data_IF_618485325255
#
_entry.id   IF_618485325255
#
_cell.length_a   1.000
_cell.length_b   1.000
_cell.length_c   1.000
_cell.angle_alpha   90.00
_cell.angle_beta   90.00
_cell.angle_gamma   90.00
#
_symmetry.space_group_name_H-M   'P 1'
#
loop_
_entity.id
_entity.type
_entity.pdbx_description
1 polymer ?
#
# COMPACT_ATOMS: atom_id res chain seq x y z
N UNK A 1 60.37 -6.54 37.34
CA UNK A 1 60.38 -5.34 38.46
C UNK A 1 59.01 -4.68 38.98
N UNK A 2 58.41 -5.31 39.81
CA UNK A 2 58.67 -4.82 41.50
C UNK A 2 58.49 -3.19 41.83
N UNK A 3 57.93 -2.51 42.15
CA UNK A 3 57.19 -2.85 43.38
C UNK A 3 55.74 -1.97 43.07
N UNK A 4 54.50 -2.43 43.85
CA UNK A 4 54.20 -2.68 44.92
C UNK A 4 53.73 -1.71 46.34
N UNK A 5 52.90 -1.57 46.79
CA UNK A 5 52.60 -0.65 47.99
C UNK A 5 52.05 0.60 47.99
N UNK A 6 51.00 0.97 48.84
CA UNK A 6 49.76 0.62 49.03
C UNK A 6 49.30 1.88 50.36
N UNK A 7 48.15 2.49 50.46
CA UNK A 7 47.35 2.40 51.80
C UNK A 7 45.72 2.45 51.16
N UNK A 8 44.75 1.86 51.94
CA UNK A 8 44.57 2.03 53.68
C UNK A 8 43.51 3.18 53.75
N UNK A 9 42.15 3.15 54.47
CA UNK A 9 41.23 1.75 54.94
C UNK A 9 40.49 2.34 55.60
N UNK A 10 39.34 1.38 55.34
CA UNK A 10 37.84 1.77 55.79
C UNK A 10 36.83 1.38 54.78
N UNK A 11 35.63 0.11 55.15
CA UNK A 11 34.74 -0.28 56.29
C UNK A 11 33.73 0.23 56.06
N UNK A 12 32.32 -0.34 56.46
CA UNK A 12 32.16 -1.43 56.31
C UNK A 12 30.48 -1.64 56.35
N UNK A 13 29.84 -2.46 55.90
CA UNK A 13 30.39 -4.09 55.67
C UNK A 13 28.89 -4.86 54.99
N UNK A 14 29.35 -5.97 54.88
CA UNK A 14 28.34 -7.40 54.48
C UNK A 14 26.88 -7.67 54.99
N UNK A 15 26.46 -8.27 54.27
CA UNK A 15 26.04 -9.57 53.81
C UNK A 15 24.84 -9.54 53.22
N UNK A 16 24.13 -10.35 51.98
CA UNK A 16 24.39 -11.01 50.95
C UNK A 16 24.29 -12.67 51.43
N UNK A 17 23.37 -13.48 51.28
CA UNK A 17 23.33 -14.63 50.20
C UNK A 17 21.98 -15.49 50.17
N UNK A 18 21.16 -15.44 48.54
CA UNK A 18 20.87 -16.76 48.40
C UNK A 18 19.58 -17.42 49.03
N UNK A 19 18.99 -17.27 47.94
CA UNK A 19 17.86 -18.62 47.28
C UNK A 19 17.37 -20.15 47.97
N UNK A 20 16.32 -20.71 47.61
CA UNK A 20 15.79 -21.79 47.63
C UNK A 20 14.32 -22.52 47.36
N UNK A 21 14.27 -23.18 46.66
CA UNK A 21 13.04 -23.68 46.16
C UNK A 21 11.98 -24.33 47.19
N UNK A 22 10.56 -24.48 46.83
CA UNK A 22 9.93 -25.46 47.79
C UNK A 22 8.58 -25.31 47.13
N UNK A 23 8.17 -26.78 47.36
CA UNK A 23 6.78 -27.36 46.78
C UNK A 23 6.20 -28.05 47.96
N UNK A 24 5.13 -28.33 47.69
CA UNK A 24 4.06 -29.26 48.00
C UNK A 24 3.36 -29.41 49.67
N UNK A 25 1.98 -29.53 49.87
CA UNK A 25 1.28 -30.61 50.21
C UNK A 25 0.52 -30.41 51.66
N UNK A 26 -1.29 -30.43 51.50
CA UNK A 26 -2.26 -30.58 52.33
C UNK A 26 -2.66 -29.06 52.89
N UNK A 27 -3.86 -29.17 53.47
CA UNK A 27 -5.00 -29.93 53.56
C UNK A 27 -6.10 -29.71 54.70
N UNK A 28 -7.76 -29.97 54.33
CA UNK A 28 -8.62 -29.37 55.18
C UNK A 28 -9.86 -28.21 54.86
N UNK A 29 -10.86 -28.11 54.78
CA UNK A 29 -11.80 -29.41 55.15
C UNK A 29 -13.32 -28.70 54.89
N UNK A 30 -14.35 -29.18 54.06
CA UNK A 30 -15.55 -29.38 54.48
C UNK A 30 -16.44 -27.95 55.54
N UNK A 31 -17.60 -28.06 54.20
CA UNK A 31 -18.81 -27.82 54.77
C UNK A 31 -20.20 -27.69 53.80
N UNK A 32 -21.05 -29.00 53.20
CA UNK A 32 -22.15 -28.78 52.55
C UNK A 32 -22.78 -28.95 53.69
N UNK A 33 -24.60 -28.58 52.99
CA UNK A 33 -25.62 -29.66 53.37
C UNK A 33 -26.38 -29.35 51.54
N UNK A 34 -27.09 -30.41 51.54
CA UNK A 34 -28.16 -31.13 50.17
C UNK A 34 -29.36 -30.32 51.08
N UNK A 35 -30.29 -29.63 50.58
CA UNK A 35 -31.73 -30.49 50.88
C UNK A 35 -32.62 -29.45 49.33
N UNK A 36 -33.56 -30.13 48.73
CA UNK A 36 -34.11 -30.26 47.64
C UNK A 36 -35.84 -30.13 48.14
N UNK A 37 -36.36 -29.51 47.89
CA UNK A 37 -37.71 -29.31 48.23
C UNK A 37 -38.85 -28.43 46.53
N UNK A 38 -40.11 -29.46 46.46
CA UNK A 38 -40.97 -29.10 45.01
C UNK A 38 -42.12 -28.98 45.99
N UNK A 39 -42.40 -27.34 45.25
CA UNK A 39 -44.26 -27.19 44.82
C UNK A 39 -44.70 -25.90 43.88
N UNK A 40 -44.57 -26.36 42.64
CA UNK A 40 -46.09 -26.74 42.01
C UNK A 40 -47.09 -25.91 41.72
N UNK A 41 -46.93 -25.13 40.79
CA UNK A 41 -48.82 -24.55 40.12
C UNK A 41 -48.59 -24.86 38.83
N UNK A 42 -49.89 -25.88 38.91
CA UNK A 42 -50.40 -26.48 37.58
C UNK A 42 -51.43 -26.09 37.64
N UNK A 43 -51.95 -25.59 36.44
CA UNK A 43 -53.41 -25.77 35.79
C UNK A 43 -53.42 -25.39 34.32
N UNK A 44 -53.44 -26.40 33.49
CA UNK A 44 -54.08 -26.32 32.14
C UNK A 44 -54.85 -27.59 32.01
N UNK A 45 -56.33 -27.77 31.10
CA UNK A 45 -55.93 -27.80 30.49
C UNK A 45 -57.48 -26.69 29.43
N UNK A 46 -57.25 -26.62 28.03
CA UNK A 46 -58.11 -27.54 26.98
C UNK A 46 -58.15 -27.53 25.45
N UNK A 47 -58.57 -28.66 25.26
CA UNK A 47 -58.05 -28.99 23.80
C UNK A 47 -59.05 -29.25 22.49
N UNK A 48 -58.45 -28.84 21.14
CA UNK A 48 -58.92 -29.46 20.15
C UNK A 48 -60.13 -28.00 19.35
N UNK A 49 -59.99 -28.34 17.73
CA UNK A 49 -59.62 -29.27 17.11
C UNK A 49 -59.21 -28.22 15.35
N UNK A 50 -58.28 -28.99 14.61
CA UNK A 50 -58.87 -28.53 13.04
C UNK A 50 -59.65 -29.00 12.59
N UNK A 51 -60.58 -28.45 11.54
CA UNK A 51 -61.05 -28.64 10.24
C UNK A 51 -61.25 -27.66 9.09
N UNK A 52 -61.33 -27.76 8.85
CA UNK A 52 -61.18 -27.90 6.91
C UNK A 52 -62.26 -27.17 6.45
N UNK A 53 -61.77 -26.44 5.41
CA UNK A 53 -62.01 -25.60 3.97
C UNK A 53 -63.49 -25.04 3.97
N UNK A 54 -63.86 -25.47 2.57
CA UNK A 54 -63.33 -23.93 1.08
C UNK A 54 -64.42 -22.43 1.01
N UNK A 55 -63.73 -21.61 0.52
CA UNK A 55 -64.96 -20.61 0.45
C UNK A 55 -64.54 -19.63 -1.08
N UNK A 56 -64.97 -20.21 -1.88
CA UNK A 56 -65.02 -19.65 -3.28
C UNK A 56 -66.08 -18.64 -3.83
N UNK A 57 -64.87 -17.93 -4.68
CA UNK A 57 -65.37 -17.06 -5.49
C UNK A 57 -64.90 -16.24 -6.67
N UNK A 58 -64.54 -16.66 -7.78
CA UNK A 58 -64.73 -16.01 -8.85
C UNK A 58 -63.43 -14.85 -9.39
N UNK A 59 -62.11 -14.97 -10.26
CA UNK A 59 -62.08 -15.99 -11.38
C UNK A 59 -62.22 -15.96 -12.58
N UNK A 60 -61.41 -15.48 -13.44
CA UNK A 60 -61.49 -15.48 -14.88
C UNK A 60 -59.79 -16.00 -15.31
N UNK A 61 -60.06 -16.90 -16.02
CA UNK A 61 -58.27 -17.40 -16.59
C UNK A 61 -58.72 -17.80 -18.23
N UNK A 62 -57.90 -17.33 -18.91
CA UNK A 62 -57.78 -18.16 -20.65
C UNK A 62 -56.58 -17.60 -21.31
N UNK A 63 -55.63 -18.69 -21.34
CA UNK A 63 -54.66 -18.44 -22.33
C UNK A 63 -54.10 -18.92 -23.64
N UNK A 64 -53.33 -18.03 -24.68
CA UNK A 64 -53.75 -18.04 -25.92
C UNK A 64 -52.18 -18.33 -26.71
N UNK A 65 -52.04 -19.52 -27.26
CA UNK A 65 -50.57 -19.41 -28.34
C UNK A 65 -50.01 -18.61 -29.05
N UNK A 66 -48.65 -18.64 -29.11
CA UNK A 66 -47.95 -19.05 -30.77
C UNK A 66 -47.94 -17.26 -31.24
N UNK A 67 -46.55 -17.61 -31.91
CA UNK A 67 -45.88 -16.64 -33.02
C UNK A 67 -45.92 -17.46 -34.27
N UNK A 68 -45.33 -16.62 -35.32
CA UNK A 68 -45.00 -15.70 -35.64
C UNK A 68 -45.18 -14.89 -37.12
N UNK A 69 -45.50 -13.50 -37.02
CA UNK A 69 -45.27 -13.14 -38.77
C UNK A 69 -44.15 -11.93 -38.76
N UNK A 70 -43.25 -11.95 -40.19
CA UNK A 70 -42.53 -11.12 -40.54
C UNK A 70 -42.50 -9.50 -40.82
N UNK A 71 -41.97 -8.91 -40.88
CA UNK A 71 -41.90 -7.34 -41.47
C UNK A 71 -41.90 -7.43 -43.22
N UNK A 72 -42.12 -6.55 -43.95
CA UNK A 72 -41.67 -5.03 -43.42
C UNK A 72 -43.04 -3.63 -43.98
N UNK A 73 -42.68 -2.85 -43.46
CA UNK A 73 -43.47 -1.57 -44.65
C UNK A 73 -43.82 0.05 -44.25
N UNK A 74 -43.13 0.44 -44.66
CA UNK A 74 -42.44 2.46 -44.68
C UNK A 74 -44.22 3.26 -45.20
N UNK A 75 -44.10 4.10 -44.69
CA UNK A 75 -45.03 5.51 -44.85
C UNK A 75 -46.69 5.82 -44.70
N UNK A 76 -46.14 6.61 -43.73
CA UNK A 76 -47.28 7.81 -43.80
C UNK A 76 -47.21 8.69 -42.66
N UNK A 77 -46.90 9.80 -42.39
CA UNK A 77 -46.96 11.16 -43.66
C UNK A 77 -47.75 11.90 -43.53
N UNK A 78 -47.50 12.92 -42.19
CA UNK A 78 -48.03 14.00 -41.69
C UNK A 78 -47.33 15.17 -41.36
N UNK A 79 -46.84 16.23 -41.98
CA UNK A 79 -46.14 17.40 -42.22
C UNK A 79 -47.08 18.64 -42.12
N UNK A 80 -47.06 19.59 -40.73
CA UNK A 80 -46.91 20.92 -40.90
C UNK A 80 -46.18 21.73 -39.61
N UNK A 81 -45.59 22.60 -40.19
CA UNK A 81 -44.37 23.10 -39.61
C UNK A 81 -44.60 24.00 -38.34
N UNK A 82 -43.73 23.76 -37.87
CA UNK A 82 -43.36 24.58 -35.97
C UNK A 82 -42.36 24.91 -35.43
N UNK A 83 -40.97 25.37 -36.34
CA UNK A 83 -39.71 25.49 -35.67
C UNK A 83 -39.05 24.36 -34.78
N UNK A 84 -38.19 24.02 -35.54
CA UNK A 84 -36.45 23.43 -35.19
C UNK A 84 -36.15 22.56 -34.01
N UNK A 85 -35.94 21.10 -34.57
CA UNK A 85 -34.54 20.48 -34.70
C UNK A 85 -34.89 19.71 -33.05
N UNK A 86 -34.98 18.31 -33.16
CA UNK A 86 -33.71 17.43 -32.60
C UNK A 86 -33.09 16.53 -33.28
N UNK A 87 -32.29 16.11 -33.24
CA UNK A 87 -30.80 15.44 -33.43
C UNK A 87 -30.84 14.44 -34.69
N UNK A 88 -30.03 14.74 -35.09
CA UNK A 88 -29.22 13.40 -36.01
C UNK A 88 -28.39 12.63 -35.10
N UNK A 89 -28.57 11.12 -34.83
CA UNK A 89 -27.79 10.20 -34.61
C UNK A 89 -26.94 9.77 -35.86
N UNK A 90 -25.67 9.70 -36.63
CA UNK A 90 -25.18 8.24 -37.61
C UNK A 90 -23.82 7.93 -36.87
N UNK A 91 -24.79 6.51 -35.95
CA UNK A 91 -24.14 5.44 -35.85
C UNK A 91 -23.17 4.69 -36.85
N UNK A 92 -21.67 4.37 -36.53
CA UNK A 92 -20.17 3.60 -37.59
C UNK A 92 -19.86 4.16 -38.82
N UNK A 93 -18.89 4.65 -38.84
CA UNK A 93 -17.62 3.84 -39.44
C UNK A 93 -16.26 4.36 -39.63
N UNK A 94 -15.32 3.94 -39.03
CA UNK A 94 -14.12 3.75 -39.64
C UNK A 94 -13.72 5.14 -41.02
N UNK A 95 -12.67 5.91 -40.22
CA UNK A 95 -11.34 6.07 -41.21
C UNK A 95 -10.77 7.57 -41.38
N UNK A 96 -9.63 8.15 -41.57
CA UNK A 96 -9.21 9.13 -42.05
C UNK A 96 -8.43 9.63 -41.17
N UNK A 97 -7.50 9.95 -41.05
CA UNK A 97 -6.44 11.17 -40.18
C UNK A 97 -6.22 12.14 -41.33
N UNK A 98 -6.61 13.68 -40.84
CA UNK A 98 -5.99 14.45 -41.70
C UNK A 98 -5.34 15.68 -40.66
N UNK A 99 -4.53 16.20 -40.48
CA UNK A 99 -4.23 17.38 -39.08
C UNK A 99 -4.37 18.63 -39.59
N UNK A 100 -5.04 19.77 -38.96
CA UNK A 100 -5.14 21.16 -38.87
C UNK A 100 -6.80 21.56 -39.27
N UNK A 101 -6.84 22.31 -37.93
CA UNK A 101 -6.66 23.56 -37.56
C UNK A 101 -6.33 24.23 -35.98
N UNK A 102 -5.36 25.65 -36.29
CA UNK A 102 -5.11 26.11 -34.70
C UNK A 102 -5.84 27.26 -34.54
N UNK A 103 -6.10 26.95 -33.16
CA UNK A 103 -6.79 28.20 -32.55
C UNK A 103 -8.05 28.49 -32.89
N UNK A 104 -9.05 28.83 -32.30
CA UNK A 104 -10.38 29.54 -31.90
C UNK A 104 -10.10 29.94 -30.35
N UNK A 105 -10.15 31.40 -29.55
CA UNK A 105 -10.34 32.27 -28.55
C UNK A 105 -11.39 31.49 -27.14
N UNK A 106 -10.71 32.30 -26.54
CA UNK A 106 -11.26 32.17 -25.28
C UNK A 106 -12.01 33.44 -25.06
N UNK A 107 -13.12 33.85 -24.27
CA UNK A 107 -13.62 34.38 -23.99
C UNK A 107 -14.57 33.91 -22.63
N UNK A 108 -14.03 35.08 -21.69
CA UNK A 108 -14.38 34.50 -19.99
C UNK A 108 -15.95 35.13 -19.77
N UNK A 109 -16.47 34.01 -19.15
CA UNK A 109 -17.40 34.32 -17.86
C UNK A 109 -18.80 34.03 -18.20
N UNK A 110 -19.19 32.48 -17.61
CA UNK A 110 -20.39 32.61 -16.84
C UNK A 110 -20.42 31.31 -15.97
N UNK A 111 -20.54 31.54 -14.40
CA UNK A 111 -20.75 30.79 -13.30
C UNK A 111 -21.49 30.23 -12.69
N UNK A 112 -21.74 28.92 -12.62
CA UNK A 112 -22.95 28.42 -12.47
C UNK A 112 -22.58 26.76 -12.68
N UNK A 113 -22.56 25.90 -11.29
CA UNK A 113 -22.12 24.82 -11.19
C UNK A 113 -23.63 23.87 -11.96
N UNK A 114 -23.33 23.05 -12.58
CA UNK A 114 -23.57 21.28 -12.71
C UNK A 114 -22.36 20.96 -12.80
N UNK A 115 -22.64 19.02 -12.82
CA UNK A 115 -21.50 18.08 -12.35
C UNK A 115 -20.55 18.21 -13.84
N UNK A 116 -19.29 17.47 -13.21
CA UNK A 116 -18.24 16.87 -14.79
C UNK A 116 -18.95 15.61 -14.81
N UNK A 117 -19.82 15.97 -16.45
CA UNK A 117 -20.25 14.46 -17.09
C UNK A 117 -18.80 13.50 -17.09
N UNK A 118 -18.52 13.05 -16.40
CA UNK A 118 -16.96 11.96 -16.20
C UNK A 118 -17.76 11.39 -17.78
N UNK A 119 -16.85 11.81 -18.96
CA UNK A 119 -16.82 11.11 -20.28
C UNK A 119 -15.77 9.92 -20.19
N UNK A 120 -16.66 9.19 -19.97
CA UNK A 120 -15.86 7.40 -19.63
C UNK A 120 -15.07 7.05 -20.79
N UNK A 121 -14.23 7.82 -20.99
CA UNK A 121 -12.77 7.40 -21.39
C UNK A 121 -12.21 6.02 -20.45
N UNK A 122 -11.95 5.00 -21.26
CA UNK A 122 -11.30 3.56 -21.12
C UNK A 122 -10.18 3.91 -20.27
N UNK A 123 -10.60 3.53 -18.52
CA UNK A 123 -9.52 3.90 -17.72
C UNK A 123 -8.34 2.68 -18.40
N UNK A 124 -7.29 3.32 -18.59
CA UNK A 124 -5.95 2.60 -18.50
C UNK A 124 -5.26 2.59 -17.28
N UNK A 125 -5.80 1.60 -16.17
CA UNK A 125 -5.74 1.90 -14.60
C UNK A 125 -5.21 0.57 -14.41
N UNK A 126 -3.95 0.16 -13.83
CA UNK A 126 -3.61 -0.68 -13.23
C UNK A 126 -2.02 -0.83 -12.81
N UNK A 127 -1.29 -1.71 -12.31
CA UNK A 127 0.11 -1.84 -11.55
C UNK A 127 0.73 -1.70 -12.97
N UNK A 128 0.84 -2.47 -13.88
CA UNK A 128 1.42 -2.28 -15.00
C UNK A 128 1.35 -1.22 -16.26
N UNK A 129 0.96 -0.28 -15.71
CA UNK A 129 0.84 1.12 -17.05
C UNK A 129 1.57 1.67 -16.36
N UNK A 130 2.57 2.47 -17.37
CA UNK A 130 3.75 3.57 -17.47
C UNK A 130 2.90 4.71 -17.05
N UNK A 131 3.86 5.43 -16.12
CA UNK A 131 3.75 7.07 -15.98
C UNK A 131 2.65 7.87 -16.65
N UNK A 132 3.19 7.91 -17.99
CA UNK A 132 3.06 9.06 -18.82
C UNK A 132 1.74 8.86 -19.73
N UNK A 133 0.63 7.69 -18.84
CA UNK A 133 -0.63 7.20 -19.52
C UNK A 133 -0.96 7.94 -18.35
N UNK A 134 -0.87 7.90 -17.08
CA UNK A 134 -1.66 8.98 -16.28
C UNK A 134 -1.78 10.64 -16.53
N UNK A 135 -3.02 11.00 -15.95
CA UNK A 135 -3.08 12.66 -15.65
C UNK A 135 -2.48 13.13 -14.46
N UNK A 136 -1.23 14.72 -15.07
CA UNK A 136 -0.42 14.97 -14.21
C UNK A 136 -1.03 15.62 -13.31
N UNK A 137 -1.31 15.56 -12.48
CA UNK A 137 -1.47 16.72 -11.52
C UNK A 137 -0.36 18.21 -11.31
N UNK A 138 -1.46 19.19 -10.84
CA UNK A 138 -0.48 20.32 -10.71
C UNK A 138 -0.61 20.52 -8.97
N UNK A 139 0.74 21.26 -8.36
CA UNK A 139 0.69 21.15 -7.35
C UNK A 139 1.04 23.02 -7.18
N UNK A 140 0.62 23.33 -6.12
CA UNK A 140 1.14 24.55 -5.32
C UNK A 140 2.32 24.69 -5.04
N UNK A 141 2.71 25.95 -4.91
CA UNK A 141 3.82 26.17 -3.74
C UNK A 141 3.72 26.61 -2.40
N UNK A 142 4.50 25.55 -1.46
CA UNK A 142 3.94 25.36 -0.06
C UNK A 142 5.64 25.99 0.71
N UNK A 143 6.71 26.32 0.26
CA UNK A 143 7.69 26.64 0.68
C UNK A 143 7.35 27.41 1.90
N UNK A 144 6.36 28.55 2.01
CA UNK A 144 6.53 29.36 2.60
C UNK A 144 5.43 28.82 3.80
N UNK A 145 4.70 27.96 3.73
CA UNK A 145 3.24 28.01 4.65
C UNK A 145 3.06 26.38 5.08
N UNK A 146 3.58 25.67 4.40
CA UNK A 146 3.82 23.87 4.84
C UNK A 146 4.33 23.50 5.75
N UNK A 147 4.23 22.35 6.59
CA UNK A 147 5.13 21.92 8.00
C UNK A 147 6.47 21.31 6.81
N UNK A 148 7.19 21.58 7.68
CA UNK A 148 8.69 21.45 7.85
C UNK A 148 8.73 19.94 8.17
N UNK A 149 9.73 19.43 7.03
CA UNK A 149 10.14 17.57 7.20
C UNK A 149 11.33 17.27 6.50
N UNK A 150 11.94 16.20 6.89
CA UNK A 150 13.21 15.59 5.91
C UNK A 150 12.48 13.99 5.66
N UNK A 151 13.60 13.61 4.47
CA UNK A 151 13.36 12.34 4.22
C UNK A 151 14.85 11.79 4.60
N UNK A 152 14.71 10.27 4.96
CA UNK A 152 15.76 9.70 4.50
C UNK A 152 15.88 8.68 3.55
N UNK A 153 16.79 7.70 2.90
CA UNK A 153 16.28 6.78 2.19
C UNK A 153 16.43 5.40 2.30
N UNK A 154 15.63 4.18 2.28
CA UNK A 154 15.67 2.65 2.13
C UNK A 154 15.55 2.01 0.85
N UNK A 155 15.91 0.51 1.11
CA UNK A 155 15.23 -0.80 0.25
C UNK A 155 15.90 -2.09 0.90
N UNK A 156 14.78 -2.45 1.49
CA UNK A 156 15.13 -3.77 2.55
C UNK A 156 14.64 -4.75 1.48
N UNK A 157 13.75 -4.66 0.25
CA UNK A 157 12.57 -5.56 -0.18
C UNK A 157 11.92 -6.61 0.74
N UNK A 158 11.47 -5.98 2.20
CA UNK A 158 10.76 -6.65 3.05
C UNK A 158 9.32 -6.53 2.45
N UNK A 159 8.16 -7.32 3.11
CA UNK A 159 7.04 -6.94 2.68
C UNK A 159 6.75 -5.86 3.81
N UNK A 160 6.11 -4.76 2.51
CA UNK A 160 5.49 -3.64 3.30
C UNK A 160 4.83 -3.45 4.99
N UNK A 161 4.58 -2.96 5.70
CA UNK A 161 4.13 -2.96 6.75
C UNK A 161 2.46 -2.82 6.30
N UNK A 162 2.11 -1.97 5.56
CA UNK A 162 0.72 -1.69 5.54
C UNK A 162 0.00 -3.22 3.99
N UNK A 163 0.70 -4.07 4.36
CA UNK A 163 0.37 -4.88 3.71
C UNK A 163 -0.14 -6.30 4.29
N UNK A 164 0.62 -5.87 5.81
CA UNK A 164 -0.14 -6.65 7.10
C UNK A 164 -2.09 -6.57 7.65
N UNK A 165 -2.34 -7.21 7.59
CA UNK A 165 -4.33 -7.22 8.14
C UNK A 165 -3.93 -6.94 9.97
N UNK A 166 -4.98 -6.46 10.01
CA UNK A 166 -5.25 -6.29 11.87
C UNK A 166 -6.97 -5.96 12.32
N UNK A 167 -7.31 -5.91 13.19
CA UNK A 167 -8.19 -5.56 13.90
C UNK A 167 -8.03 -4.04 14.42
N UNK A 168 -8.23 -3.11 13.37
CA UNK A 168 -8.05 -1.74 13.49
C UNK A 168 -5.93 -1.03 14.41
N UNK A 169 -5.32 -2.32 14.33
CA UNK A 169 -4.53 -1.79 15.27
C UNK A 169 -3.28 -0.90 14.10
N UNK A 170 -2.31 0.12 14.88
CA UNK A 170 -1.55 1.06 14.55
C UNK A 170 -0.81 0.86 12.85
N UNK A 171 -0.55 1.44 12.15
CA UNK A 171 0.24 0.87 10.84
C UNK A 171 0.24 -0.56 10.00
N UNK A 172 -0.92 -0.79 10.38
CA UNK A 172 -1.85 -2.36 9.28
C UNK A 172 -3.13 -2.17 8.71
N UNK A 173 -3.39 -2.66 7.83
CA UNK A 173 -4.86 -2.67 7.08
C UNK A 173 -6.07 -3.02 8.21
N UNK A 174 -6.84 -2.23 8.29
CA UNK A 174 -8.07 -2.55 8.96
C UNK A 174 -8.94 -3.51 8.55
N UNK A 175 -9.28 -4.92 9.05
CA UNK A 175 -10.33 -5.50 8.43
C UNK A 175 -11.62 -5.50 9.04
N UNK A 176 -11.85 -4.51 10.63
CA UNK A 176 -12.40 -4.71 11.01
C UNK A 176 -14.14 -4.96 10.21
N UNK A 177 -14.18 -4.12 9.41
CA UNK A 177 -15.36 -4.39 8.27
C UNK A 177 -15.04 -3.89 7.14
N UNK A 178 -15.62 -4.16 5.65
CA UNK A 178 -15.68 -4.20 4.70
C UNK A 178 -15.18 -2.68 3.98
N UNK A 179 -15.87 -2.06 4.83
CA UNK A 179 -16.21 -0.45 4.70
C UNK A 179 -14.90 0.22 5.11
N UNK A 180 -13.95 -0.01 6.00
CA UNK A 180 -12.80 0.48 6.32
C UNK A 180 -11.86 -0.34 5.70
N UNK A 181 -11.73 -1.63 5.24
CA UNK A 181 -11.02 -2.39 4.37
C UNK A 181 -11.19 -1.31 3.40
N UNK A 182 -11.63 -1.24 2.37
CA UNK A 182 -11.70 -0.57 1.56
C UNK A 182 -11.50 1.00 1.44
N UNK A 183 -11.93 1.56 2.44
CA UNK A 183 -11.23 3.51 2.96
C UNK A 183 -9.90 3.07 2.72
N UNK A 184 -9.48 2.39 3.54
CA UNK A 184 -7.92 2.57 3.63
C UNK A 184 -7.16 2.19 2.38
N UNK A 185 -7.74 2.03 0.67
CA UNK A 185 -7.32 1.40 -0.27
C UNK A 185 -6.72 0.15 -0.14
N UNK A 186 -7.92 -1.15 1.06
CA UNK A 186 -7.07 -2.23 1.50
C UNK A 186 -5.78 -2.05 1.40
N UNK A 187 -5.07 -3.68 1.25
CA UNK A 187 -3.47 -3.78 1.51
C UNK A 187 -2.95 -3.27 0.67
N UNK A 188 -1.29 -2.19 0.91
CA UNK A 188 -0.42 -2.70 0.08
C UNK A 188 -0.07 -4.07 -0.44
N UNK A 189 0.61 -3.81 -1.70
CA UNK A 189 0.51 -5.19 -2.62
C UNK A 189 2.10 -5.44 -2.25
N UNK A 190 2.11 -6.41 -2.40
CA UNK A 190 3.62 -7.49 -2.17
C UNK A 190 3.13 -8.64 -3.41
N UNK A 191 4.97 -8.95 -3.18
CA UNK A 191 4.78 -9.85 -4.55
C UNK A 191 5.82 -11.05 -4.16
N UNK A 192 6.03 -11.93 -4.72
CA UNK A 192 6.75 -13.09 -4.55
C UNK A 192 8.46 -12.44 -5.00
N UNK A 193 9.44 -13.49 -5.08
CA UNK A 193 10.81 -13.24 -5.76
C UNK A 193 10.99 -13.52 -6.83
N UNK A 194 10.01 -13.62 -7.57
CA UNK A 194 9.81 -13.11 -9.13
C UNK A 194 8.97 -11.96 -9.17
N UNK A 195 8.65 -11.03 -8.52
CA UNK A 195 8.10 -9.86 -8.84
C UNK A 195 6.65 -9.77 -9.44
N UNK A 196 6.00 -11.15 -8.84
CA UNK A 196 4.50 -11.44 -8.98
C UNK A 196 3.81 -11.11 -7.82
N UNK A 197 2.75 -10.73 -7.94
CA UNK A 197 1.68 -10.31 -7.21
C UNK A 197 1.47 -11.73 -6.32
N UNK A 198 1.49 -11.47 -5.19
CA UNK A 198 1.02 -12.74 -4.32
C UNK A 198 -0.45 -12.17 -3.23
N UNK A 199 -1.20 -13.34 -2.74
CA UNK A 199 -2.10 -12.88 -1.79
C UNK A 199 -1.21 -12.09 -0.07
N UNK A 200 -1.97 -11.00 -0.15
CA UNK A 200 -1.22 -10.29 1.18
C UNK A 200 -1.73 -10.68 2.84
N UNK A 201 -2.52 -11.46 2.37
CA UNK A 201 -3.06 -12.24 3.47
C UNK A 201 -4.17 -13.74 2.99
N UNK A 202 -3.79 -14.55 3.40
CA UNK A 202 -4.35 -15.96 2.94
C UNK A 202 -5.45 -16.25 4.15
N UNK A 203 -6.15 -17.86 3.57
CA UNK A 203 -7.15 -18.55 5.11
C UNK A 203 -5.45 -19.01 5.91
N UNK A 204 -5.73 -18.73 7.39
CA UNK A 204 -4.58 -19.34 8.14
C UNK A 204 -4.64 -20.59 8.49
N UNK A 205 -3.50 -21.49 8.61
CA UNK A 205 -2.86 -22.39 8.96
C UNK A 205 -3.35 -23.63 9.80
N UNK A 206 -4.47 -22.16 10.57
CA UNK A 206 -4.97 -23.30 11.93
C UNK A 206 -6.57 -23.02 11.28
N UNK A 207 -7.21 -23.28 10.19
CA UNK A 207 -8.78 -23.06 9.78
C UNK A 207 -9.35 -24.52 10.13
N UNK A 208 -10.53 -24.37 10.69
CA UNK A 208 -11.15 -25.63 11.22
C UNK A 208 -12.68 -25.67 10.41
N UNK A 209 -13.45 -26.49 10.53
CA UNK A 209 -15.04 -26.75 10.18
C UNK A 209 -15.42 -25.49 10.47
N UNK A 210 -15.58 -25.03 11.56
CA UNK A 210 -16.33 -24.11 12.13
C UNK A 210 -15.94 -22.63 12.94
N UNK A 211 -14.59 -22.66 12.16
CA UNK A 211 -13.89 -20.96 12.18
C UNK A 211 -12.90 -21.00 11.07
N UNK A 212 -13.06 -19.96 10.25
CA UNK A 212 -12.33 -19.62 9.09
C UNK A 212 -11.21 -18.40 10.01
N UNK A 213 -10.00 -18.16 10.01
CA UNK A 213 -9.58 -17.28 10.16
C UNK A 213 -8.26 -16.71 8.67
N UNK A 214 -7.87 -15.19 8.69
CA UNK A 214 -6.98 -15.03 7.52
C UNK A 214 -5.64 -14.54 8.72
N UNK A 215 -4.68 -14.96 7.90
CA UNK A 215 -3.35 -14.95 7.82
C UNK A 215 -2.36 -13.78 7.34
N UNK A 216 -1.69 -13.47 7.56
CA UNK A 216 -0.74 -12.41 6.45
C UNK A 216 0.22 -13.31 5.85
N UNK A 217 0.40 -12.94 4.72
CA UNK A 217 1.56 -13.89 3.70
C UNK A 217 2.61 -13.29 4.69
N UNK A 218 3.24 -14.56 5.16
CA UNK A 218 4.74 -14.27 5.78
C UNK A 218 5.82 -13.64 4.98
N UNK A 219 6.56 -12.35 5.75
CA UNK A 219 7.55 -11.64 5.02
C UNK A 219 9.14 -12.60 4.88
N UNK A 220 9.58 -11.39 3.67
CA UNK A 220 10.45 -12.53 2.61
C UNK A 220 11.83 -12.24 3.65
N UNK A 221 11.65 -10.96 4.72
CA UNK A 221 12.98 -10.75 5.44
C UNK A 221 12.91 -11.84 6.93
N UNK A 222 11.75 -12.86 6.91
CA UNK A 222 11.82 -13.45 8.26
C UNK A 222 12.01 -15.29 7.27
N UNK A 223 10.88 -15.60 6.36
CA UNK A 223 11.02 -16.41 5.12
C UNK A 223 11.94 -16.88 4.48
N UNK A 224 12.60 -16.18 3.99
CA UNK A 224 13.62 -15.88 3.01
C UNK A 224 12.75 -15.98 1.65
N UNK A 225 13.56 -16.51 0.36
CA UNK A 225 13.00 -16.32 -0.50
C UNK A 225 11.45 -17.52 -1.08
N UNK A 226 10.58 -17.90 0.13
CA UNK A 226 9.12 -18.34 0.18
C UNK A 226 8.55 -16.94 0.94
N UNK A 227 8.77 -16.56 1.38
CA UNK A 227 8.04 -15.19 1.63
C UNK A 227 7.37 -13.83 0.82
N UNK A 228 6.89 -13.36 1.31
CA UNK A 228 6.03 -12.10 0.42
C UNK A 228 7.44 -10.62 0.63
N UNK A 229 7.71 -10.22 -0.37
CA UNK A 229 8.32 -8.93 -0.68
C UNK A 229 7.77 -7.93 -1.30
N UNK A 230 8.50 -6.49 -1.19
CA UNK A 230 8.00 -5.35 -1.45
C UNK A 230 8.00 -5.26 -3.38
N UNK A 231 6.53 -5.29 -3.75
CA UNK A 231 6.53 -4.82 -5.19
C UNK A 231 7.53 -3.96 -6.31
N UNK A 232 8.53 -4.23 -6.91
CA UNK A 232 9.24 -3.79 -7.47
C UNK A 232 9.20 -2.45 -8.33
N UNK A 233 7.79 -2.90 -8.90
CA UNK A 233 6.75 -1.68 -9.39
C UNK A 233 6.23 -0.43 -8.17
N UNK A 234 6.85 -0.19 -6.96
CA UNK A 234 6.58 0.15 -5.91
C UNK A 234 8.19 1.26 -6.33
N UNK A 235 8.90 1.41 -7.32
CA UNK A 235 9.89 1.64 -6.74
C UNK A 235 10.05 3.59 -7.72
N UNK A 236 10.35 4.42 -6.97
CA UNK A 236 10.10 5.51 -7.15
C UNK A 236 10.39 6.13 -8.56
N UNK A 237 9.49 6.83 -9.71
CA UNK A 237 9.19 7.36 -11.07
C UNK A 237 9.29 9.06 -10.93
N UNK A 238 9.66 9.51 -12.11
CA UNK A 238 9.73 10.79 -12.52
C UNK A 238 8.70 10.74 -13.20
N UNK A 239 7.68 12.03 -12.67
CA UNK A 239 6.55 12.41 -13.81
C UNK A 239 7.12 13.13 -14.81
N UNK A 240 7.93 14.16 -14.50
CA UNK A 240 8.23 15.16 -15.64
C UNK A 240 9.62 16.25 -14.58
N UNK A 241 10.15 16.89 -14.80
CA UNK A 241 11.76 17.33 -14.53
C UNK A 241 11.12 18.40 -13.11
N UNK A 242 10.00 18.58 -13.08
CA UNK A 242 9.58 19.22 -11.88
C UNK A 242 8.50 18.68 -10.77
N UNK A 243 8.44 16.88 -11.02
CA UNK A 243 7.11 16.32 -10.24
C UNK A 243 7.79 14.56 -10.37
N UNK A 244 7.56 14.23 -9.34
CA UNK A 244 7.90 12.96 -9.38
C UNK A 244 6.64 12.03 -8.17
N UNK A 245 6.81 10.83 -8.21
CA UNK A 245 6.12 10.03 -7.65
C UNK A 245 6.49 8.84 -7.00
N UNK A 246 6.40 8.17 -5.66
CA UNK A 246 7.12 7.30 -5.06
C UNK A 246 6.46 6.72 -3.78
N UNK A 247 6.54 6.37 -3.00
CA UNK A 247 6.32 5.45 -1.46
C UNK A 247 7.64 5.46 -0.75
N UNK A 248 6.70 5.79 0.61
CA UNK A 248 7.75 6.03 1.89
C UNK A 248 7.20 5.30 2.95
N UNK A 249 8.21 5.07 4.06
CA UNK A 249 7.96 4.71 5.56
C UNK A 249 7.24 5.90 5.75
N UNK A 250 6.21 5.56 6.55
CA UNK A 250 5.20 7.14 7.53
C UNK A 250 6.14 7.19 9.00
N UNK A 251 6.09 7.88 9.68
CA UNK A 251 5.84 7.97 10.99
C UNK A 251 5.10 7.17 11.62
N UNK A 252 5.08 6.10 12.63
CA UNK A 252 3.91 5.13 13.49
C UNK A 252 2.95 5.50 13.94
N UNK A 253 3.24 6.88 14.81
CA UNK A 253 2.20 7.38 15.54
C UNK A 253 0.92 8.28 15.29
N UNK A 254 0.63 7.99 13.77
CA UNK A 254 -0.91 8.54 13.06
C UNK A 254 -1.00 7.40 12.25
N UNK A 255 -2.26 7.30 11.85
CA UNK A 255 -2.66 5.91 10.41
C UNK A 255 -1.95 6.20 9.31
N UNK A 256 -1.18 5.88 8.72
CA UNK A 256 -0.49 6.83 7.49
C UNK A 256 -1.09 5.88 6.42
N UNK A 257 -1.19 4.50 6.71
CA UNK A 257 -1.23 3.66 5.54
C UNK A 257 -2.04 3.66 4.31
N UNK A 258 -1.86 4.20 3.11
CA UNK A 258 -2.55 4.74 2.26
C UNK A 258 -2.60 5.69 1.58
N UNK A 259 -2.25 6.80 2.71
CA UNK A 259 -2.23 8.22 2.53
C UNK A 259 -1.16 8.93 1.87
N UNK A 260 -1.65 9.92 1.53
CA UNK A 260 -0.02 10.50 0.23
C UNK A 260 -0.07 11.75 0.64
N UNK A 261 1.38 12.31 0.76
CA UNK A 261 1.67 13.69 1.36
C UNK A 261 2.33 14.57 -0.30
N UNK A 262 1.90 15.47 -0.44
CA UNK A 262 3.11 16.68 -1.09
C UNK A 262 4.14 17.31 -0.46
N UNK A 263 4.89 16.92 -0.73
CA UNK A 263 6.55 17.28 -0.82
C UNK A 263 7.00 18.25 -1.77
N UNK A 264 7.10 19.50 -0.97
CA UNK A 264 8.20 20.60 -1.85
C UNK A 264 9.31 20.64 -1.16
N UNK A 265 10.92 20.38 -2.20
CA UNK A 265 12.08 20.33 -1.39
C UNK A 265 12.59 21.88 -1.15
N UNK A 266 13.23 22.16 -0.33
CA UNK A 266 13.29 23.54 0.17
C UNK A 266 14.79 23.86 -0.34
N UNK A 267 15.74 23.41 -0.39
CA UNK A 267 17.09 23.09 -0.62
C UNK A 267 18.31 23.11 0.45
N UNK A 268 17.70 22.52 0.99
CA UNK A 268 18.40 22.20 2.51
C UNK A 268 18.39 20.91 2.62
N UNK A 269 19.06 20.29 4.21
CA UNK A 269 19.32 19.08 4.19
C UNK A 269 19.01 19.05 5.80
N UNK A 270 18.95 17.81 6.39
CA UNK A 270 18.60 17.38 7.66
C UNK A 270 19.85 17.54 8.46
N UNK A 271 20.10 18.34 10.10
CA UNK A 271 21.22 18.20 10.33
C UNK A 271 21.97 19.67 9.48
N UNK A 272 21.57 20.77 8.95
CA UNK A 272 22.39 21.99 8.72
C UNK A 272 22.64 22.36 9.37
N UNK A 273 23.95 23.17 9.79
CA UNK A 273 24.55 24.00 10.46
C UNK A 273 25.79 25.04 9.86
N UNK A 274 26.48 25.78 10.37
CA UNK A 274 27.63 26.51 10.59
C UNK A 274 28.23 25.52 9.58
N UNK A 275 28.58 24.41 10.29
CA UNK A 275 29.92 23.73 9.96
C UNK A 275 29.08 22.50 8.63
N UNK A 276 28.13 22.04 8.40
CA UNK A 276 27.54 20.99 7.83
C UNK A 276 26.43 22.01 7.01
N UNK A 277 26.98 22.42 5.85
CA UNK A 277 26.05 23.49 4.73
C UNK A 277 25.29 22.59 3.65
N UNK A 278 24.52 23.08 3.30
CA UNK A 278 23.45 22.13 2.28
C UNK A 278 24.51 22.24 0.80
N UNK A 279 25.10 20.92 0.79
CA UNK A 279 25.60 20.47 -0.41
C UNK A 279 25.15 21.05 -1.91
N UNK A 280 25.58 20.74 -2.96
CA UNK A 280 25.04 21.23 -4.41
C UNK A 280 23.94 19.80 -4.74
N UNK A 281 23.91 19.27 -4.45
CA UNK A 281 23.41 18.03 -4.90
C UNK A 281 21.34 18.27 -4.13
N UNK A 282 21.53 18.91 -3.02
CA UNK A 282 20.43 19.62 -2.14
C UNK A 282 19.68 20.91 -3.23
N UNK A 283 20.64 21.73 -3.21
CA UNK A 283 20.34 22.84 -4.26
C UNK A 283 19.80 22.78 -5.15
N UNK A 284 20.18 21.66 -5.95
CA UNK A 284 19.88 21.17 -7.14
C UNK A 284 18.36 21.05 -7.00
N UNK A 285 18.23 19.76 -6.17
CA UNK A 285 16.89 19.68 -5.80
C UNK A 285 15.53 20.57 -5.20
N UNK A 286 16.10 21.91 -5.02
CA UNK A 286 15.12 22.82 -4.70
C UNK A 286 14.28 23.20 -5.82
N UNK A 287 12.81 23.41 -5.11
CA UNK A 287 11.55 23.89 -6.03
C UNK A 287 10.51 22.50 -6.78
N UNK A 288 11.40 21.06 -6.88
CA UNK A 288 10.32 20.26 -7.37
C UNK A 288 9.54 19.76 -6.44
N UNK A 289 8.86 19.19 -6.81
CA UNK A 289 7.43 18.50 -5.98
C UNK A 289 7.52 16.90 -6.36
N UNK A 290 7.31 16.42 -5.15
CA UNK A 290 7.45 14.39 -5.03
C UNK A 290 6.20 14.74 -4.51
N UNK A 291 5.11 13.74 -5.05
CA UNK A 291 3.79 12.92 -4.26
C UNK A 291 4.21 11.35 -3.47
N UNK A 292 4.44 11.25 -2.77
CA UNK A 292 4.93 10.18 -1.90
C UNK A 292 3.34 9.57 -1.10
N UNK A 293 3.38 8.36 -1.19
CA UNK A 293 2.51 7.15 -0.77
C UNK A 293 3.27 6.24 0.26
N UNK A 294 2.28 6.21 1.87
CA UNK A 294 3.03 5.70 2.67
C UNK A 294 2.08 4.44 2.68
N UNK A 295 3.65 3.54 2.28
CA UNK A 295 2.80 1.35 2.14
C UNK A 295 3.83 1.10 3.58
N UNK A 296 4.18 1.80 4.23
CA UNK A 296 5.34 1.22 5.61
C UNK A 296 4.87 2.21 6.63
N UNK A 297 5.14 1.68 7.63
CA UNK A 297 5.63 2.58 9.17
C UNK A 297 7.19 2.48 9.14
N UNK A 298 7.48 2.97 10.07
CA UNK A 298 9.18 3.17 10.85
C UNK A 298 8.53 3.73 12.12
N UNK A 299 9.15 3.18 13.18
CA UNK A 299 8.57 3.17 14.48
C UNK A 299 9.97 4.00 15.22
N UNK A 300 10.99 4.20 14.20
CA UNK A 300 11.91 5.36 14.34
C UNK A 300 11.95 6.52 13.82
N UNK A 301 10.87 6.63 12.83
CA UNK A 301 10.29 7.87 12.15
C UNK A 301 9.83 8.90 13.11
N UNK A 302 9.83 10.55 12.70
CA UNK A 302 9.31 10.98 13.53
C UNK A 302 8.19 12.20 12.47
N UNK A 303 7.27 12.71 13.64
CA UNK A 303 6.51 13.57 12.84
C UNK A 303 7.08 14.20 11.76
N UNK A 304 6.85 14.50 10.36
CA UNK A 304 7.64 14.85 9.04
C UNK A 304 8.57 14.45 8.82
N UNK A 305 9.23 13.20 9.32
CA UNK A 305 10.39 11.90 8.64
C UNK A 305 9.34 11.20 7.45
N UNK A 306 9.85 11.15 6.52
CA UNK A 306 9.46 9.92 5.62
C UNK A 306 10.24 9.44 5.06
N UNK A 307 10.91 7.82 5.21
CA UNK A 307 11.77 7.22 4.90
C UNK A 307 11.76 6.90 3.69
N UNK A 308 12.63 7.39 2.50
CA UNK A 308 11.89 6.77 0.71
C UNK A 308 12.31 5.41 0.07
N UNK A 309 11.34 4.90 -0.22
CA UNK A 309 11.83 3.89 -0.71
C UNK A 309 12.06 4.05 -1.99
N UNK A 310 13.94 3.77 -2.10
CA UNK A 310 14.67 3.91 -2.98
C UNK A 310 15.83 2.92 -3.21
N UNK A 311 15.67 1.99 -4.17
CA UNK A 311 16.45 1.16 -4.80
C UNK A 311 17.90 1.31 -4.51
N UNK A 312 18.66 1.12 -3.72
CA UNK A 312 20.26 1.58 -3.41
C UNK A 312 20.34 2.36 -2.50
N UNK A 313 19.38 2.62 -2.08
CA UNK A 313 19.29 3.60 -0.81
C UNK A 313 19.96 2.93 0.47
N UNK A 314 20.09 1.23 0.53
CA UNK A 314 20.45 0.79 1.91
C UNK A 314 19.10 0.13 2.28
N UNK A 315 19.75 -0.97 2.67
CA UNK A 315 18.71 -2.27 3.43
C UNK A 315 18.93 -1.93 4.83
N UNK A 316 19.20 -1.14 5.87
CA UNK A 316 19.19 -0.71 6.81
C UNK A 316 18.69 -2.07 7.96
N UNK A 317 17.85 -2.19 9.17
CA UNK A 317 18.35 -3.82 9.74
C UNK A 317 18.05 -4.54 9.02
N UNK A 318 16.92 -4.90 7.98
CA UNK A 318 16.60 -6.13 7.30
C UNK A 318 16.71 -5.87 6.21
N UNK A 319 17.18 -7.42 5.64
CA UNK A 319 17.54 -7.49 4.00
C UNK A 319 17.24 -8.91 3.59
N UNK A 320 15.42 -8.59 2.80
CA UNK A 320 15.14 -9.53 1.56
C UNK A 320 15.73 -9.08 0.43
N UNK A 321 16.54 -7.56 0.00
CA UNK A 321 17.21 -7.14 -1.22
C UNK A 321 18.03 -7.86 -1.87
N UNK A 322 19.03 -8.64 -0.49
CA UNK A 322 20.12 -9.51 -1.29
C UNK A 322 19.67 -10.95 -1.44
N UNK A 323 18.46 -11.49 -1.00
CA UNK A 323 17.82 -12.66 -1.12
C UNK A 323 16.95 -12.56 -2.83
N UNK A 324 16.63 -11.81 -3.30
CA UNK A 324 15.62 -11.50 -4.49
C UNK A 324 16.49 -10.74 -5.36
N UNK A 325 17.54 -10.08 -5.30
CA UNK A 325 18.67 -10.15 -6.31
C UNK A 325 19.84 -10.59 -6.61
N UNK A 326 19.85 -11.94 -6.63
CA UNK A 326 20.67 -13.22 -7.10
C UNK A 326 22.44 -12.44 -8.12
N UNK A 327 23.26 -11.51 -7.10
CA UNK A 327 24.93 -10.92 -7.89
C UNK A 327 25.40 -10.96 -7.02
N UNK A 328 26.26 -12.43 -7.59
CA UNK A 328 27.68 -12.13 -7.54
C UNK A 328 28.64 -11.03 -7.25
N UNK A 329 29.31 -10.71 -6.46
CA UNK A 329 29.70 -9.15 -6.23
C UNK A 329 29.66 -7.83 -6.70
N UNK A 330 27.98 -7.84 -6.39
CA UNK A 330 27.65 -6.21 -6.18
C UNK A 330 27.89 -6.17 -5.00
N UNK A 331 28.58 -4.24 -4.99
CA UNK A 331 28.83 -4.31 -3.69
C UNK A 331 27.29 -3.63 -3.47
N UNK A 332 26.85 -3.99 -2.49
CA UNK A 332 25.77 -3.59 -1.87
C UNK A 332 25.73 -1.91 -0.90
N UNK A 333 26.87 -0.80 -1.37
CA UNK A 333 27.21 0.05 -0.13
C UNK A 333 27.06 0.15 1.00
N UNK A 334 26.89 1.12 1.86
CA UNK A 334 26.68 1.18 3.51
C UNK A 334 24.95 0.80 3.55
N UNK A 335 25.17 -0.11 4.67
CA UNK A 335 23.89 -0.64 5.29
C UNK A 335 22.96 -0.11 5.55
N UNK A 336 23.19 1.48 5.86
CA UNK A 336 22.46 2.93 5.92
C UNK A 336 23.33 4.08 5.04
N UNK A 337 21.92 3.97 4.19
CA UNK A 337 22.14 5.55 3.22
C UNK A 337 22.77 4.81 1.72
N UNK A 338 23.42 3.36 1.90
CA UNK A 338 23.74 2.44 0.49
C UNK A 338 24.85 2.83 -0.55
N UNK A 339 24.49 3.40 -1.57
CA UNK A 339 25.12 3.72 -2.65
C UNK A 339 26.00 4.96 -2.64
N UNK A 340 25.30 5.83 -2.47
CA UNK A 340 25.22 7.58 -2.21
C UNK A 340 26.26 7.37 -1.15
N UNK A 341 26.16 6.75 0.34
CA UNK A 341 27.10 6.85 1.01
C UNK A 341 28.59 6.22 0.92
N UNK A 342 28.67 4.89 -0.32
CA UNK A 342 29.94 4.21 -0.67
C UNK A 342 30.05 5.34 -1.34
N UNK A 343 29.88 5.89 -2.08
CA UNK A 343 30.18 6.85 -3.18
C UNK A 343 30.88 8.23 -2.33
N UNK A 344 30.29 8.59 -1.17
CA UNK A 344 30.89 10.36 -0.64
C UNK A 344 31.75 9.76 0.19
N UNK A 345 31.76 8.17 0.73
CA UNK A 345 33.45 7.38 1.20
C UNK A 345 34.08 7.64 0.57
N UNK A 346 34.34 6.82 -0.75
CA UNK A 346 35.22 6.65 -1.82
C UNK A 346 35.34 7.94 -2.49
N UNK A 347 34.58 9.19 -2.95
CA UNK A 347 34.89 10.18 -3.68
C UNK A 347 35.56 11.51 -2.57
N UNK A 348 35.04 11.40 -0.96
CA UNK A 348 34.99 12.53 -0.20
C UNK A 348 33.45 13.60 -0.07
N UNK A 349 33.09 13.96 1.11
CA UNK A 349 31.87 14.86 0.85
C UNK A 349 31.44 15.56 0.67
N UNK A 350 32.51 16.21 0.21
CA UNK A 350 32.25 17.73 -0.53
C UNK A 350 32.39 17.54 -2.33
N UNK A 351 32.37 16.48 -2.57
CA UNK A 351 32.61 16.60 -3.88
C UNK A 351 31.46 16.65 -4.80
N UNK A 352 31.30 16.77 -6.30
CA UNK A 352 30.31 18.05 -7.47
C UNK A 352 28.95 16.75 -7.59
N UNK A 353 28.32 17.60 -7.70
CA UNK A 353 27.01 16.30 -8.28
C UNK A 353 27.59 15.19 -9.11
N UNK A 354 27.84 15.62 -10.46
CA UNK A 354 27.99 14.98 -11.58
C UNK A 354 28.44 13.74 -11.04
N UNK A 355 29.63 14.01 -9.97
CA UNK A 355 30.61 12.98 -9.33
C UNK A 355 29.73 11.72 -8.81
N UNK A 356 28.58 12.34 -7.44
CA UNK A 356 28.04 11.64 -7.36
C UNK A 356 27.06 10.78 -7.97
N UNK A 357 26.05 11.63 -8.66
CA UNK A 357 25.51 10.96 -9.90
C UNK A 357 25.85 9.64 -10.59
N UNK A 358 27.12 9.76 -11.04
CA UNK A 358 28.01 8.91 -11.90
C UNK A 358 28.24 7.94 -11.08
N UNK A 359 28.91 7.74 -9.98
CA UNK A 359 29.02 6.84 -9.08
C UNK A 359 27.67 5.73 -8.57
N UNK A 360 26.82 6.94 -8.16
CA UNK A 360 25.64 5.98 -7.59
C UNK A 360 25.29 5.19 -9.39
N UNK A 361 24.62 6.00 -10.61
CA UNK A 361 24.54 5.09 -11.59
C UNK A 361 25.37 3.92 -12.22
N UNK A 362 26.89 3.73 -11.73
CA UNK A 362 27.89 2.64 -11.95
C UNK A 362 26.88 2.04 -10.90
N UNK A 363 26.88 2.07 -10.22
CA UNK A 363 26.37 1.09 -9.14
C UNK A 363 24.98 0.47 -8.73
N UNK A 364 24.08 1.36 -9.70
CA UNK A 364 22.97 0.79 -10.12
C UNK A 364 22.92 -0.41 -11.15
N UNK A 365 23.64 -0.15 -12.27
CA UNK A 365 23.15 -1.02 -13.29
C UNK A 365 24.88 -2.29 -13.02
N UNK A 366 25.55 -1.84 -12.05
CA UNK A 366 26.13 -3.77 -11.57
C UNK A 366 25.00 -4.24 -10.53
N UNK A 367 23.94 -3.45 -9.73
CA UNK A 367 23.22 -4.50 -8.91
C UNK A 367 21.72 -4.36 -9.65
N UNK A 368 21.37 -3.62 -10.32
CA UNK A 368 19.82 -3.79 -10.86
C UNK A 368 19.95 -4.55 -12.09
N UNK A 369 20.77 -5.38 -13.10
CA UNK A 369 20.88 -5.48 -14.30
C UNK A 369 19.88 -6.70 -14.28
N UNK A 370 18.87 -6.55 -14.98
CA UNK A 370 17.64 -7.50 -15.11
C UNK A 370 16.42 -6.93 -14.09
N UNK A 371 16.37 -6.14 -13.17
CA UNK A 371 15.21 -5.87 -12.60
C UNK A 371 15.10 -4.39 -12.96
N UNK A 372 14.30 -4.25 -14.08
CA UNK A 372 13.99 -2.93 -14.69
C UNK A 372 13.20 -1.90 -14.02
N UNK A 373 12.85 -2.07 -12.83
CA UNK A 373 11.91 -0.79 -12.09
C UNK A 373 12.87 -0.79 -11.17
N UNK A 374 13.72 -1.58 -10.31
CA UNK A 374 14.79 -1.42 -9.32
C UNK A 374 15.93 -0.27 -10.05
N UNK A 375 16.07 -0.72 -11.27
CA UNK A 375 17.26 0.09 -12.15
C UNK A 375 16.41 1.57 -12.47
N UNK A 376 15.31 1.42 -12.68
CA UNK A 376 14.72 2.95 -13.24
C UNK A 376 14.54 3.32 -11.59
N UNK A 377 14.29 2.95 -10.51
CA UNK A 377 14.34 3.41 -9.13
C UNK A 377 15.59 4.30 -8.65
N UNK A 378 16.71 2.97 -9.16
CA UNK A 378 18.18 3.79 -8.42
C UNK A 378 18.63 4.72 -9.49
N UNK A 379 18.64 4.75 -10.93
CA UNK A 379 18.89 5.67 -11.16
C UNK A 379 17.99 7.16 -11.16
N UNK A 380 16.71 7.00 -11.18
CA UNK A 380 15.77 8.57 -10.29
C UNK A 380 16.25 8.82 -9.72
N UNK A 381 17.48 8.08 -8.17
CA UNK A 381 17.15 8.90 -7.14
C UNK A 381 18.99 9.75 -7.50
N UNK A 382 19.71 9.06 -8.51
CA UNK A 382 20.94 9.70 -9.25
C UNK A 382 20.61 10.94 -10.23
N UNK A 383 19.87 10.94 -10.69
CA UNK A 383 18.94 12.12 -11.81
C UNK A 383 17.97 12.64 -11.32
N UNK A 384 17.36 12.19 -11.08
CA UNK A 384 15.86 13.37 -10.76
C UNK A 384 15.78 13.62 -9.38
N UNK A 385 16.14 12.99 -8.38
CA UNK A 385 16.78 13.05 -6.82
C UNK A 385 17.73 14.02 -6.38
N UNK A 386 19.06 14.12 -8.12
CA UNK A 386 20.16 14.83 -7.23
C UNK A 386 20.75 14.08 -6.61
N UNK A 387 20.85 12.90 -6.23
CA UNK A 387 21.70 12.06 -5.26
C UNK A 387 21.80 12.80 -4.17
N UNK A 388 20.60 13.71 -3.31
CA UNK A 388 20.36 14.25 -2.66
C UNK A 388 20.27 13.73 -0.80
N UNK A 389 21.10 14.24 -0.32
CA UNK A 389 21.44 12.85 1.22
C UNK A 389 21.07 13.88 2.23
N UNK A 390 19.44 13.49 2.44
CA UNK A 390 18.52 13.21 3.34
C UNK A 390 18.20 14.72 3.79
N UNK A 391 17.28 15.68 2.12
CA UNK A 391 17.18 16.96 1.85
C UNK A 391 16.19 17.26 2.50
N UNK A 392 15.72 18.17 3.29
CA UNK A 392 14.40 18.67 3.83
C UNK A 392 13.54 19.41 2.17
N UNK A 393 12.46 19.32 3.15
CA UNK A 393 11.13 19.64 2.32
C UNK A 393 10.08 20.75 3.28
N UNK A 394 9.00 20.81 2.52
CA UNK A 394 7.57 21.38 2.98
C UNK A 394 6.54 20.63 2.93
N UNK A 395 5.61 20.38 3.49
CA UNK A 395 4.90 19.00 3.68
C UNK A 395 3.13 19.72 4.02
N UNK A 396 2.87 18.39 2.93
CA UNK A 396 1.25 18.92 3.44
C UNK A 396 0.44 17.66 2.80
N UNK A 397 -0.60 16.95 3.39
CA UNK A 397 -1.65 15.63 3.14
C UNK A 397 -2.00 15.60 1.80
N UNK A 398 -2.24 15.13 0.81
CA UNK A 398 -2.99 15.72 -0.12
C UNK A 398 -3.83 14.18 -0.68
N UNK A 399 -4.74 14.25 -1.70
CA UNK A 399 -5.73 13.10 -2.20
C UNK A 399 -4.49 12.49 -3.42
N UNK A 400 -4.73 11.04 -3.50
CA UNK A 400 -3.96 10.16 -3.67
C UNK A 400 -3.43 10.12 -5.47
N UNK A 401 -2.76 10.35 -6.20
CA UNK A 401 -2.37 10.26 -7.61
C UNK A 401 -2.88 8.72 -7.73
N UNK A 402 -3.69 8.53 -9.18
CA UNK A 402 -4.14 6.98 -9.48
C UNK A 402 -2.83 6.23 -9.65
N UNK A 403 -2.02 6.62 -10.35
CA UNK A 403 -0.72 6.28 -10.35
C UNK A 403 -0.25 5.31 -9.36
N UNK A 404 0.02 5.79 -8.08
CA UNK A 404 0.29 5.63 -6.66
C UNK A 404 -0.74 4.44 -6.17
N UNK A 405 -2.25 4.39 -6.28
CA UNK A 405 -3.63 4.04 -5.82
C UNK A 405 -2.88 2.27 -6.85
N UNK A 406 -3.26 2.49 -8.32
CA UNK A 406 -2.74 1.07 -8.93
C UNK A 406 -1.79 0.69 -8.44
N UNK A 407 -0.66 0.93 -8.01
CA UNK A 407 0.78 0.30 -7.42
C UNK A 407 0.59 -0.06 -5.78
N UNK A 408 -0.42 0.15 -5.03
CA UNK A 408 -0.85 0.54 -3.66
C UNK A 408 -1.07 -1.00 -3.56
N UNK A 409 -2.82 -0.49 -4.49
CA UNK A 409 -3.81 -1.51 -4.00
C UNK A 409 -3.37 -3.22 -4.53
N UNK A 410 -3.98 -3.70 -4.03
CA UNK A 410 -3.76 -5.46 -4.03
C UNK A 410 -4.71 -5.45 -4.92
N UNK A 411 -5.13 -6.25 -6.40
CA UNK A 411 -5.50 -6.80 -7.30
C UNK A 411 -6.47 -8.02 -6.93
N UNK A 412 -5.36 -8.77 -5.60
CA UNK A 412 -6.15 -10.22 -5.03
C UNK A 412 -6.80 -9.99 -4.14
N UNK A 413 -6.39 -9.55 -2.46
CA UNK A 413 -7.07 -9.48 -1.58
C UNK A 413 -8.11 -8.18 -1.96
N UNK A 414 -8.90 -8.23 -2.93
CA UNK A 414 -9.84 -6.93 -3.51
C UNK A 414 -11.34 -6.77 -2.38
N UNK A 415 -11.29 -7.61 -0.93
CA UNK A 415 -12.19 -7.83 -0.17
C UNK A 415 -11.42 -7.94 1.49
N UNK A 416 -12.11 -7.99 2.31
CA UNK A 416 -11.34 -8.44 3.72
C UNK A 416 -11.90 -9.77 3.50
N UNK A 417 -11.97 -10.67 3.27
CA UNK A 417 -12.28 -12.02 3.32
C UNK A 417 -12.25 -12.77 2.06
N UNK A 418 -11.45 -13.84 2.04
CA UNK A 418 -10.53 -14.43 0.61
C UNK A 418 -10.69 -15.92 1.07
N UNK A 419 -10.79 -17.02 0.00
CA UNK A 419 -10.40 -18.36 0.06
C UNK A 419 -9.06 -18.81 -0.73
N UNK A 420 -8.18 -17.95 -0.87
CA UNK A 420 -6.77 -18.14 -0.97
C UNK A 420 -5.86 -19.10 0.17
N UNK A 421 -5.53 -20.59 -0.56
CA UNK A 421 -4.97 -21.56 0.57
C UNK A 421 -4.09 -21.20 1.12
N UNK A 422 -3.33 -21.00 2.37
CA UNK A 422 -2.29 -21.11 3.08
C UNK A 422 -0.87 -21.58 2.12
N UNK A 423 0.20 -21.15 1.90
CA UNK A 423 1.34 -22.08 0.97
C UNK A 423 2.37 -21.17 2.15
N UNK A 424 3.78 -22.42 2.56
CA UNK A 424 4.83 -22.04 2.71
C UNK A 424 5.96 -21.68 2.35
N UNK A 425 5.69 -21.48 0.68
CA UNK A 425 6.97 -21.21 -0.02
C UNK A 425 6.09 -20.20 -1.43
N UNK A 426 6.16 -19.56 -1.43
CA UNK A 426 5.75 -18.50 -2.75
C UNK A 426 7.42 -18.21 -3.79
N UNK A 427 7.89 -18.81 -3.69
CA UNK A 427 9.14 -18.99 -4.80
C UNK A 427 8.61 -19.47 -5.94
N UNK A 428 8.02 -20.54 -6.54
CA UNK A 428 7.83 -21.61 -7.13
C UNK A 428 6.17 -21.19 -7.39
N UNK A 429 5.62 -19.92 -7.79
CA UNK A 429 4.21 -19.38 -7.71
C UNK A 429 4.96 -18.83 -9.24
N UNK A 430 4.40 -18.76 -10.38
CA UNK A 430 4.75 -17.93 -11.88
C UNK A 430 3.36 -17.75 -12.29
N UNK A 431 2.72 -17.02 -11.83
CA UNK A 431 1.60 -16.39 -11.69
C UNK A 431 0.17 -17.15 -12.32
N UNK A 432 -1.11 -16.44 -12.68
CA UNK A 432 -2.24 -17.59 -12.65
C UNK A 432 -3.23 -17.97 -11.85
N UNK A 433 -3.40 -19.07 -12.05
CA UNK A 433 -4.68 -19.17 -10.71
C UNK A 433 -3.76 -19.47 -9.25
N UNK A 434 -4.57 -18.40 -8.44
CA UNK A 434 -4.01 -18.72 -7.00
C UNK A 434 -4.59 -19.68 -6.37
N UNK A 435 -3.98 -20.85 -6.03
CA UNK A 435 -4.39 -21.40 -5.05
C UNK A 435 -5.57 -21.44 -3.81
N UNK A 436 -6.40 -22.05 -3.99
CA UNK A 436 -7.89 -21.91 -3.24
C UNK A 436 -7.92 -23.28 -2.36
N UNK A 437 -8.53 -22.99 -1.51
CA UNK A 437 -9.34 -24.00 -0.42
C UNK A 437 -10.51 -23.81 -0.16
N UNK A 438 -11.60 -24.00 -1.10
CA UNK A 438 -13.26 -24.03 -1.30
C UNK A 438 -13.95 -24.61 0.03
N UNK A 439 -13.27 -25.13 0.95
CA UNK A 439 -13.64 -26.17 2.49
C UNK A 439 -14.48 -24.96 3.01
N UNK A 440 -13.83 -23.51 2.96
CA UNK A 440 -14.04 -22.76 3.67
C UNK A 440 -14.77 -21.61 3.05
N UNK A 441 -16.73 -21.62 2.85
CA UNK A 441 -16.86 -20.40 2.43
C UNK A 441 -17.02 -19.13 2.70
N UNK A 442 -16.74 -17.84 1.83
CA UNK A 442 -17.06 -16.55 2.50
C UNK A 442 -17.77 -15.63 2.84
N UNK A 443 -19.03 -16.77 2.75
CA UNK A 443 -20.72 -16.55 3.38
C UNK A 443 -21.12 -16.92 4.53
N UNK A 444 -20.07 -17.26 5.44
CA UNK A 444 -20.88 -17.39 6.79
C UNK A 444 -20.86 -15.97 7.10
N UNK A 445 -21.73 -15.22 7.63
CA UNK A 445 -22.06 -13.83 8.05
C UNK A 445 -21.35 -13.29 9.41
#
# INVERSE_FOLDING_TARGET
MNLSVSRTLLFCSSLLLLWGCGGDDKGLGSNDPFATYSSSITIDPFLSSAVIDPGLSSGIVDPGLSSPIIDPGLSSGVVDPGLSSPIIDPGLSSGIIDPGLSSAIIDPGLSSATDPIVSSSSTISGPGIPVEAYPVANYGVILSNGKTGWSSRYWDACKPHCSWISNGAEGQTDTTTEASYQANLTTARNCNIKDIEIPTFTLSRNNQQYWTGWEGTESACKEGKGGAFTCTDMAPVQVNDTLSYGFVAGPGSSTTCGKCFHLQFNGSMNGADDGNKPKATHKALKGKHMVVMTSNIGHDVKEGQFDLMVPGGGVGQFDALSTMVNGSGVQWGAQYGGFLTQCQQSLGYDNTLESYQNCVKDMCDAAFTGYDNLLRGCHWYADWYMAADNPTYNWEEVECPQYLVDRYKTTINTTRRNIYAYQTDWSTYEGGEIPTDTRFPVDLE
#
